data_IF_447527144895
#
_entry.id   IF_447527144895
#
_cell.length_a   1.000
_cell.length_b   1.000
_cell.length_c   1.000
_cell.angle_alpha   90.00
_cell.angle_beta   90.00
_cell.angle_gamma   90.00
#
_symmetry.space_group_name_H-M   'P 1'
#
loop_
_entity.id
_entity.type
_entity.pdbx_description
1 polymer ?
#
# COMPACT_ATOMS: atom_id res chain seq x y z
N UNK A 1 -17.46 9.84 20.31
CA UNK A 1 -16.57 9.50 19.30
C UNK A 1 -16.49 8.52 18.62
N UNK A 2 -16.80 8.89 17.35
CA UNK A 2 -17.44 7.82 16.47
C UNK A 2 -16.92 7.26 16.09
N UNK A 3 -17.05 5.63 16.07
CA UNK A 3 -16.29 4.46 15.12
C UNK A 3 -16.01 4.38 13.72
N UNK A 4 -16.84 5.47 13.56
CA UNK A 4 -17.23 5.04 11.95
C UNK A 4 -16.57 6.22 10.91
N UNK A 5 -15.42 6.92 11.39
CA UNK A 5 -14.89 7.87 10.41
C UNK A 5 -13.46 7.01 9.26
N UNK A 6 -14.53 6.29 8.36
CA UNK A 6 -13.61 6.22 6.93
C UNK A 6 -13.29 7.40 6.38
N UNK A 7 -12.36 8.04 6.57
CA UNK A 7 -12.07 8.88 5.29
C UNK A 7 -11.62 7.93 3.80
N UNK A 8 -12.70 7.83 3.19
CA UNK A 8 -12.79 7.10 1.87
C UNK A 8 -14.55 7.50 1.62
N UNK A 9 -15.08 7.49 0.80
CA UNK A 9 -16.07 7.84 0.30
C UNK A 9 -16.78 6.73 -0.03
N UNK A 10 -16.19 5.33 -0.14
CA UNK A 10 -17.10 4.33 -1.00
C UNK A 10 -16.74 3.01 -0.44
N UNK A 11 -17.52 1.87 -0.32
CA UNK A 11 -17.60 0.83 0.13
C UNK A 11 -16.51 0.00 -0.04
N UNK A 12 -15.65 -0.97 0.77
CA UNK A 12 -14.54 -2.00 0.26
C UNK A 12 -15.55 -2.60 -0.92
N UNK A 13 -14.97 -3.13 -2.13
CA UNK A 13 -15.34 -4.24 -2.89
C UNK A 13 -15.06 -5.72 -1.99
N UNK A 14 -14.13 -5.64 -1.51
CA UNK A 14 -13.98 -7.24 -0.86
C UNK A 14 -13.51 -7.08 0.86
N UNK A 15 -13.45 -7.57 1.49
CA UNK A 15 -12.97 -7.81 2.51
C UNK A 15 -12.23 -9.48 2.82
N UNK A 16 -11.18 -8.85 3.12
CA UNK A 16 -9.99 -10.37 3.39
C UNK A 16 -9.67 -10.36 4.21
N UNK A 17 -9.97 -11.61 5.42
CA UNK A 17 -9.27 -11.88 6.42
C UNK A 17 -7.90 -12.40 6.49
N UNK A 18 -6.81 -11.00 7.39
CA UNK A 18 -5.11 -11.35 7.17
C UNK A 18 -5.41 -12.37 8.00
N UNK A 19 -6.13 -12.30 9.58
CA UNK A 19 -5.53 -12.81 10.84
C UNK A 19 -5.79 -12.55 12.12
N UNK A 20 -5.02 -12.76 13.17
CA UNK A 20 -5.56 -12.39 14.20
C UNK A 20 -3.63 -12.08 15.22
N UNK A 21 -3.95 -11.05 15.25
CA UNK A 21 -2.65 -10.35 15.73
C UNK A 21 -2.08 -9.72 17.52
N UNK A 22 -1.60 -9.63 18.25
CA UNK A 22 -1.72 -9.54 19.39
C UNK A 22 -0.90 -8.21 19.91
N UNK A 23 -0.74 -7.06 19.29
CA UNK A 23 0.00 -5.84 19.54
C UNK A 23 -1.13 -4.89 20.57
N UNK A 24 -0.15 -4.43 20.76
CA UNK A 24 -0.42 -3.05 21.67
C UNK A 24 -1.04 -2.11 21.14
N UNK A 25 -2.01 -1.35 20.52
CA UNK A 25 -2.24 0.03 19.76
C UNK A 25 -0.79 0.84 20.10
N UNK A 26 -0.25 1.78 20.80
CA UNK A 26 0.47 1.98 21.01
C UNK A 26 1.81 1.21 20.27
N UNK A 27 2.32 -0.20 20.76
CA UNK A 27 3.56 -0.53 20.15
C UNK A 27 2.80 0.12 18.20
N UNK A 28 1.85 -0.86 18.26
CA UNK A 28 1.72 -0.61 16.60
C UNK A 28 1.65 0.60 15.94
N UNK A 29 1.33 2.04 16.45
CA UNK A 29 1.51 3.66 15.85
C UNK A 29 2.63 3.96 16.07
N UNK A 30 3.79 4.02 17.17
CA UNK A 30 5.22 3.94 17.26
C UNK A 30 5.57 3.02 15.78
N UNK A 31 5.42 1.80 15.33
CA UNK A 31 5.55 0.93 14.42
C UNK A 31 5.62 1.66 13.23
N UNK A 32 3.92 1.92 13.01
CA UNK A 32 3.55 3.14 12.19
C UNK A 32 4.59 4.46 11.28
N UNK A 33 4.91 4.73 12.80
CA UNK A 33 5.66 6.25 12.40
C UNK A 33 7.48 5.75 12.15
N UNK A 34 8.10 4.76 12.61
CA UNK A 34 9.01 4.58 12.01
C UNK A 34 8.57 4.24 10.43
N UNK A 35 7.49 3.65 10.31
CA UNK A 35 7.95 3.32 9.09
C UNK A 35 7.67 4.41 7.81
N UNK A 36 6.71 5.01 8.23
CA UNK A 36 6.60 6.75 7.92
C UNK A 36 7.67 7.15 7.63
N UNK A 37 8.91 7.62 8.36
CA UNK A 37 10.10 8.07 8.68
C UNK A 37 10.90 7.42 7.40
N UNK A 38 11.10 6.01 7.32
CA UNK A 38 11.86 5.23 6.93
C UNK A 38 11.41 4.91 5.76
N UNK A 39 10.79 3.75 5.49
CA UNK A 39 10.57 2.69 4.26
C UNK A 39 9.03 3.35 3.42
N UNK A 40 8.43 3.60 3.99
CA UNK A 40 6.56 3.60 3.17
C UNK A 40 6.55 5.64 3.55
N UNK A 41 7.53 6.58 3.76
CA UNK A 41 7.54 7.74 3.59
C UNK A 41 6.86 8.43 2.30
N UNK A 42 5.97 9.86 2.15
CA UNK A 42 5.48 9.87 1.12
C UNK A 42 6.25 10.36 -0.01
N UNK A 43 7.15 11.07 0.06
CA UNK A 43 8.26 10.80 -0.91
C UNK A 43 8.84 9.60 -2.05
N UNK A 44 8.97 8.04 -0.80
CA UNK A 44 8.88 7.15 -1.76
C UNK A 44 8.10 6.41 -2.34
N UNK A 45 6.57 7.67 -2.45
CA UNK A 45 5.54 6.23 -3.26
C UNK A 45 5.89 6.31 -4.69
N UNK A 46 5.61 5.29 -4.98
CA UNK A 46 5.27 5.13 -6.44
C UNK A 46 4.60 4.19 -6.95
N UNK A 47 3.49 4.95 -7.93
CA UNK A 47 2.31 4.10 -8.42
C UNK A 47 2.39 2.12 -8.83
N UNK A 48 3.89 2.39 -9.43
CA UNK A 48 3.95 0.86 -10.02
C UNK A 48 5.05 -0.11 -8.78
N UNK A 49 5.62 1.10 -8.46
CA UNK A 49 6.95 -0.09 -7.09
C UNK A 49 7.26 0.17 -5.59
N UNK A 50 5.98 1.14 -5.43
CA UNK A 50 6.21 1.46 -4.25
C UNK A 50 5.03 2.27 -3.53
N UNK A 51 3.58 1.82 -3.59
CA UNK A 51 2.33 2.09 -3.15
C UNK A 51 1.45 1.47 -2.36
N UNK A 52 -0.11 1.52 -1.95
CA UNK A 52 -0.49 1.28 -0.95
C UNK A 52 -0.37 -0.29 -0.54
N UNK A 53 -0.47 -1.07 -1.92
CA UNK A 53 -0.30 -2.60 -2.04
C UNK A 53 0.66 -3.56 -1.26
N UNK A 54 2.02 -2.36 -1.34
CA UNK A 54 3.77 -2.29 -1.48
C UNK A 54 3.75 -2.51 0.30
N UNK A 55 2.85 -2.01 0.73
CA UNK A 55 2.85 -1.23 1.81
C UNK A 55 2.04 -2.18 3.02
N UNK A 56 0.93 -2.43 2.71
CA UNK A 56 -0.18 -3.62 2.77
C UNK A 56 0.09 -5.21 2.85
N UNK A 57 1.09 -5.43 1.93
CA UNK A 57 1.96 -6.53 2.09
C UNK A 57 2.79 -6.49 2.99
N UNK A 58 3.69 -5.42 3.10
CA UNK A 58 4.94 -5.62 4.11
C UNK A 58 4.53 -5.76 5.22
N UNK A 59 3.16 -4.96 5.71
CA UNK A 59 2.08 -5.12 6.54
C UNK A 59 1.71 -6.78 7.11
N UNK A 60 1.33 -7.09 6.17
CA UNK A 60 0.96 -8.70 6.72
C UNK A 60 1.83 -9.50 6.87
N UNK A 61 2.96 -9.40 5.30
CA UNK A 61 3.86 -10.52 6.15
C UNK A 61 4.88 -9.83 7.31
N UNK A 62 4.96 -9.08 7.55
CA UNK A 62 5.82 -8.73 9.17
C UNK A 62 4.50 -9.36 10.41
N UNK A 63 3.36 -9.39 10.24
CA UNK A 63 2.74 -9.67 11.40
C UNK A 63 2.22 -10.79 11.33
N UNK A 64 1.74 -11.52 9.97
CA UNK A 64 1.05 -12.69 9.65
C UNK A 64 1.58 -13.85 9.35
N UNK A 65 3.36 -13.57 8.78
CA UNK A 65 4.13 -14.07 7.60
C UNK A 65 3.33 -14.88 6.62
N UNK A 66 2.45 -13.68 5.89
CA UNK A 66 1.84 -14.31 4.61
C UNK A 66 1.42 -12.90 3.55
N UNK A 67 1.71 -13.05 2.11
CA UNK A 67 1.46 -11.93 1.62
C UNK A 67 -0.39 -11.88 1.27
N UNK A 68 -0.39 -10.50 0.95
CA UNK A 68 -1.82 -10.25 0.53
C UNK A 68 -1.93 -11.10 -0.68
N UNK A 69 -3.05 -11.03 -1.35
CA UNK A 69 -3.05 -11.91 -2.43
C UNK A 69 -3.23 -11.46 -3.79
N UNK A 70 -1.97 -12.20 -4.67
CA UNK A 70 -0.88 -12.48 -6.01
C UNK A 70 -1.73 -11.14 -6.76
N UNK A 71 -2.93 -11.75 -6.88
CA UNK A 71 -4.05 -10.72 -7.49
C UNK A 71 -3.99 -9.36 -7.61
N UNK A 72 -3.60 -8.44 -6.48
CA UNK A 72 -3.58 -7.37 -6.09
C UNK A 72 -2.51 -6.96 -6.62
N UNK A 73 -1.52 -7.40 -6.63
CA UNK A 73 -0.04 -7.24 -6.74
C UNK A 73 0.55 -7.32 -8.12
N UNK A 74 -0.25 -7.88 -8.57
CA UNK A 74 -0.13 -8.13 -10.48
C UNK A 74 -0.55 -7.14 -10.84
N UNK A 75 -1.28 -6.25 -10.25
CA UNK A 75 -2.02 -5.68 -11.03
C UNK A 75 -0.34 -4.20 -11.75
N UNK A 76 0.17 -4.39 -10.46
CA UNK A 76 1.36 -3.11 -10.62
C UNK A 76 2.64 -4.08 -11.57
N UNK A 77 2.39 -5.31 -11.90
CA UNK A 77 3.29 -5.81 -12.58
C UNK A 77 2.42 -5.77 -14.56
N UNK A 78 1.84 -6.35 -14.59
CA UNK A 78 0.60 -5.88 -16.07
C UNK A 78 0.76 -4.91 -16.32
N UNK A 79 1.18 -3.37 -15.37
CA UNK A 79 0.97 -2.47 -16.21
C UNK A 79 2.09 -2.14 -16.60
N UNK A 80 3.25 -2.71 -16.07
CA UNK A 80 4.83 -1.94 -16.62
C UNK A 80 5.21 -2.60 -17.68
N UNK A 81 4.05 -3.95 -18.11
CA UNK A 81 4.09 -4.68 -19.65
C UNK A 81 3.42 -3.73 -20.81
N UNK A 82 2.64 -3.23 -20.19
CA UNK A 82 1.80 -2.21 -20.96
C UNK A 82 2.93 -0.90 -21.43
N UNK A 83 2.59 -0.94 -22.94
CA UNK A 83 3.53 -0.04 -23.83
C UNK A 83 3.01 1.49 -23.42
N UNK A 84 1.83 1.63 -22.75
CA UNK A 84 1.07 3.37 -22.51
C UNK A 84 1.33 3.69 -21.33
N UNK A 85 1.62 2.52 -20.86
CA UNK A 85 2.07 2.84 -18.95
C UNK A 85 3.85 3.16 -18.80
N UNK A 86 4.58 2.47 -19.38
CA UNK A 86 5.99 2.92 -19.97
C UNK A 86 5.86 3.87 -20.81
N UNK A 87 5.10 4.61 -21.76
CA UNK A 87 5.06 6.28 -22.38
C UNK A 87 4.67 6.80 -21.10
N UNK A 88 3.90 6.60 -20.61
CA UNK A 88 3.31 7.70 -19.03
C UNK A 88 4.34 8.02 -18.16
N UNK A 89 5.05 6.98 -17.96
CA UNK A 89 6.09 6.78 -17.26
C UNK A 89 7.30 7.41 -17.40
N UNK A 90 7.50 6.97 -18.41
CA UNK A 90 9.00 7.50 -19.00
C UNK A 90 9.34 8.94 -19.45
N UNK A 91 8.01 9.87 -20.06
CA UNK A 91 7.85 11.07 -19.58
C UNK A 91 7.73 11.81 -18.84
N UNK A 92 8.75 11.42 -17.62
CA UNK A 92 8.39 12.20 -16.74
C UNK A 92 8.34 13.52 -16.52
N UNK A 93 9.21 14.20 -17.72
CA UNK A 93 9.28 15.48 -17.50
C UNK A 93 7.76 16.44 -17.43
N UNK A 94 6.93 15.91 -18.08
CA UNK A 94 5.34 16.36 -18.23
C UNK A 94 4.19 16.33 -16.62
N UNK A 95 5.00 15.16 -15.65
CA UNK A 95 3.96 15.22 -14.39
C UNK A 95 4.46 15.38 -12.70
N UNK A 96 5.75 15.94 -12.92
CA UNK A 96 6.20 16.98 -11.58
C UNK A 96 5.77 18.46 -11.93
N UNK A 97 4.31 18.74 -11.41
CA UNK A 97 4.19 19.86 -10.75
C UNK A 97 3.78 20.25 -9.45
#
# INVERSE_FOLDING_TARGET
MDKNVMYGTGAFIEKIYMGRHKTEKKEFEEFLNVLNESLFSHDKYHVLNHNCNHFTNFLSNHFFKRDIPKKILELAEKGKDSKIVGFIFNNKSQFNQ
#
